data_IF_340083134635
#
_entry.id   IF_340083134635
#
_cell.length_a   1.000
_cell.length_b   1.000
_cell.length_c   1.000
_cell.angle_alpha   90.00
_cell.angle_beta   90.00
_cell.angle_gamma   90.00
#
_symmetry.space_group_name_H-M   'P 1'
#
loop_
_entity.id
_entity.type
_entity.pdbx_description
1 polymer ?
#
# COMPACT_ATOMS: atom_id res chain seq x y z
N UNK A 1 18.98 -25.96 18.19
CA UNK A 1 17.76 -25.58 16.88
C UNK A 1 17.48 -24.05 16.80
N UNK A 2 17.91 -23.42 16.62
CA UNK A 2 17.40 -21.97 17.21
C UNK A 2 16.54 -21.65 15.64
N UNK A 3 15.16 -21.65 15.33
CA UNK A 3 14.66 -21.36 14.34
C UNK A 3 14.42 -19.54 13.63
N UNK A 4 15.56 -19.66 12.70
CA UNK A 4 15.25 -18.17 12.47
C UNK A 4 13.65 -17.63 11.96
N UNK A 5 13.17 -16.39 12.26
CA UNK A 5 12.31 -16.37 12.27
C UNK A 5 12.24 -15.61 10.54
N UNK A 6 10.94 -15.79 9.60
CA UNK A 6 11.37 -15.29 8.38
C UNK A 6 11.37 -14.29 8.15
N UNK A 7 12.34 -13.13 7.32
CA UNK A 7 12.62 -11.73 6.89
C UNK A 7 11.71 -11.05 7.04
N UNK A 8 10.19 -10.80 7.22
CA UNK A 8 9.02 -10.24 7.18
C UNK A 8 8.15 -10.13 8.04
N UNK A 9 8.41 -10.48 9.64
CA UNK A 9 7.92 -10.00 10.74
C UNK A 9 8.45 -8.58 10.95
N UNK A 10 7.29 -7.39 10.70
CA UNK A 10 7.45 -6.42 10.68
C UNK A 10 7.67 -6.32 12.35
N UNK A 11 8.31 -6.29 12.52
CA UNK A 11 9.40 -5.83 14.27
C UNK A 11 9.56 -4.29 14.30
N UNK A 12 8.33 -3.78 14.78
CA UNK A 12 9.14 -2.30 15.86
C UNK A 12 9.93 -1.75 15.74
N UNK A 13 10.79 -1.30 14.74
CA UNK A 13 11.71 -0.49 14.34
C UNK A 13 11.16 0.71 14.11
N UNK A 14 10.07 1.12 13.32
CA UNK A 14 9.75 2.20 12.96
C UNK A 14 8.33 2.59 13.45
N UNK A 15 8.16 3.14 14.75
CA UNK A 15 6.77 3.32 15.72
C UNK A 15 5.77 4.17 14.77
N UNK A 16 4.93 4.45 14.53
CA UNK A 16 4.14 4.97 13.95
C UNK A 16 3.69 6.39 14.08
N UNK A 17 3.98 7.39 13.20
CA UNK A 17 4.93 8.62 13.72
C UNK A 17 3.04 9.21 13.43
N UNK A 18 2.56 9.81 14.35
CA UNK A 18 0.83 10.66 14.13
C UNK A 18 0.92 11.97 12.80
N UNK A 19 -0.07 11.72 11.96
CA UNK A 19 0.24 12.68 11.01
C UNK A 19 -1.27 13.30 10.89
N UNK A 20 -1.57 14.20 11.15
CA UNK A 20 -2.61 15.31 10.64
C UNK A 20 -2.85 15.78 8.95
N UNK A 21 -3.82 15.21 8.60
CA UNK A 21 -3.90 15.66 7.21
C UNK A 21 -5.51 16.22 7.13
N UNK A 22 -6.18 16.74 6.13
CA UNK A 22 -7.36 16.81 5.61
C UNK A 22 -7.62 15.98 4.65
N UNK A 23 -7.76 14.46 5.27
CA UNK A 23 -7.73 13.51 3.88
C UNK A 23 -9.09 13.29 2.72
N UNK A 24 -9.74 14.36 2.94
CA UNK A 24 -11.20 13.67 2.27
C UNK A 24 -11.27 15.60 0.97
N UNK A 25 -11.42 16.52 1.97
CA UNK A 25 -11.57 17.89 1.24
C UNK A 25 -10.47 18.71 1.81
N UNK A 26 -10.25 20.43 1.35
CA UNK A 26 -9.16 21.23 2.00
C UNK A 26 -10.02 21.75 3.65
N UNK A 27 -11.47 21.52 3.34
CA UNK A 27 -12.45 22.58 4.27
C UNK A 27 -12.67 20.79 5.46
N UNK A 28 -12.87 19.85 5.57
CA UNK A 28 -12.50 18.92 6.52
C UNK A 28 -11.79 18.87 7.57
N UNK A 29 -12.00 18.64 8.83
CA UNK A 29 -11.54 18.43 10.05
C UNK A 29 -10.29 17.71 9.68
N UNK A 30 -9.19 18.29 9.95
CA UNK A 30 -7.67 17.41 10.29
C UNK A 30 -8.14 16.04 10.49
N UNK A 31 -7.81 14.90 10.08
CA UNK A 31 -7.64 13.72 10.80
C UNK A 31 -6.11 12.82 11.23
N UNK A 32 -6.07 13.00 12.92
CA UNK A 32 -4.49 12.29 12.80
C UNK A 32 -4.70 11.00 12.67
N UNK A 33 -3.80 10.31 11.84
CA UNK A 33 -3.49 9.09 11.17
C UNK A 33 -2.19 8.61 12.01
N UNK A 34 -1.81 7.49 12.35
CA UNK A 34 -0.41 7.07 12.48
C UNK A 34 -0.22 6.02 11.41
N UNK A 35 0.57 6.91 9.87
CA UNK A 35 1.01 5.87 8.62
C UNK A 35 1.89 4.95 8.99
N UNK A 36 1.72 4.27 8.56
CA UNK A 36 2.17 2.21 8.41
C UNK A 36 3.26 2.10 7.60
N UNK A 37 3.82 3.14 6.01
CA UNK A 37 4.75 2.89 6.08
C UNK A 37 5.51 4.32 5.69
N UNK A 38 6.57 4.33 6.42
CA UNK A 38 7.41 5.64 6.62
C UNK A 38 8.86 5.83 5.95
N UNK A 39 9.71 6.82 6.07
CA UNK A 39 11.15 6.58 5.45
C UNK A 39 11.91 6.16 6.40
N UNK A 40 13.08 5.66 6.95
CA UNK A 40 13.69 5.38 7.83
C UNK A 40 13.71 6.76 9.06
N UNK A 41 13.96 7.44 8.36
CA UNK A 41 13.81 9.13 9.12
C UNK A 41 12.55 9.60 9.86
N UNK A 42 11.47 8.65 9.48
CA UNK A 42 10.12 8.72 10.04
C UNK A 42 9.75 9.88 9.41
N UNK A 43 9.85 10.36 7.97
CA UNK A 43 9.39 10.97 6.84
C UNK A 43 8.32 10.50 6.13
N UNK A 44 7.21 10.92 6.03
CA UNK A 44 6.31 10.39 5.08
C UNK A 44 6.83 10.02 3.68
N UNK A 45 6.42 9.05 2.90
CA UNK A 45 6.77 8.97 1.78
C UNK A 45 5.44 10.01 0.60
N UNK A 46 6.16 10.84 -0.15
CA UNK A 46 5.71 11.34 -1.47
C UNK A 46 5.42 10.38 -1.97
N UNK A 47 4.28 9.88 -2.74
CA UNK A 47 3.82 8.83 -3.82
C UNK A 47 4.99 8.55 -4.73
N UNK A 48 5.14 9.49 -5.12
CA UNK A 48 6.00 9.99 -6.37
C UNK A 48 7.66 9.34 -6.32
N UNK A 49 8.04 9.64 -4.91
CA UNK A 49 9.36 9.06 -4.63
C UNK A 49 9.18 7.72 -4.25
N UNK A 50 8.11 7.00 -3.80
CA UNK A 50 8.30 5.71 -3.28
C UNK A 50 8.17 5.30 -4.57
N UNK A 51 7.04 5.76 -5.68
CA UNK A 51 7.41 4.99 -7.15
C UNK A 51 8.64 4.43 -7.15
N UNK A 52 9.86 5.86 -7.22
CA UNK A 52 10.79 5.93 -8.08
C UNK A 52 12.12 5.22 -7.14
N UNK A 53 12.09 5.38 -5.72
CA UNK A 53 13.17 4.92 -5.12
C UNK A 53 12.65 3.61 -4.08
N UNK A 54 11.93 3.20 -3.91
CA UNK A 54 11.57 1.98 -3.43
C UNK A 54 11.06 1.08 -4.57
N UNK A 55 10.11 1.05 -4.96
CA UNK A 55 9.59 -0.03 -6.19
C UNK A 55 10.51 0.47 -7.20
N UNK A 56 11.08 0.88 -7.92
CA UNK A 56 12.35 0.81 -9.16
C UNK A 56 13.31 0.58 -8.66
N UNK A 57 13.79 0.90 -7.72
CA UNK A 57 15.16 0.43 -7.03
C UNK A 57 14.90 -1.40 -6.18
N UNK A 58 13.68 -2.04 -6.00
CA UNK A 58 13.67 -3.49 -5.59
C UNK A 58 12.87 -3.92 -6.80
N UNK A 59 12.69 -3.46 -8.15
CA UNK A 59 12.23 -4.85 -9.30
C UNK A 59 13.60 -4.95 -9.73
N UNK A 60 14.47 -3.74 -9.57
CA UNK A 60 16.13 -3.91 -10.45
C UNK A 60 16.94 -4.96 -9.47
N UNK A 61 16.43 -4.99 -8.26
CA UNK A 61 17.09 -6.21 -7.02
C UNK A 61 16.49 -7.47 -7.26
N UNK A 62 15.65 -7.09 -7.52
CA UNK A 62 14.81 -8.58 -7.87
C UNK A 62 14.93 -8.92 -9.34
N UNK A 63 15.94 -8.24 -10.12
CA UNK A 63 16.00 -8.76 -11.54
C UNK A 63 14.97 -9.01 -12.35
N UNK A 64 13.60 -8.27 -11.82
CA UNK A 64 12.34 -7.79 -12.66
C UNK A 64 12.64 -6.75 -13.71
N UNK A 65 12.39 -6.74 -15.02
CA UNK A 65 12.33 -6.02 -15.95
C UNK A 65 10.63 -5.40 -15.96
N UNK A 66 11.24 -4.27 -15.87
CA UNK A 66 9.95 -3.29 -15.45
C UNK A 66 8.86 -2.78 -16.91
N UNK A 67 8.20 -3.04 -17.32
CA UNK A 67 7.58 -2.10 -18.67
C UNK A 67 6.98 -0.75 -18.09
N UNK A 68 7.22 0.08 -18.73
CA UNK A 68 7.00 1.62 -18.53
C UNK A 68 5.31 1.51 -18.88
N UNK A 69 4.55 2.43 -17.45
CA UNK A 69 3.06 2.76 -17.63
C UNK A 69 2.53 1.26 -17.46
N UNK A 70 3.40 0.28 -17.55
CA UNK A 70 1.88 -1.25 -17.43
C UNK A 70 2.22 -1.47 -15.93
N UNK A 71 3.87 -1.43 -15.30
CA UNK A 71 3.52 -2.34 -13.97
C UNK A 71 3.72 -1.39 -12.97
N UNK A 72 2.58 -0.22 -12.95
CA UNK A 72 2.35 0.57 -11.83
C UNK A 72 1.75 0.06 -10.92
N UNK A 73 2.02 0.86 -9.78
CA UNK A 73 0.89 0.99 -9.07
C UNK A 73 -0.55 0.66 -8.74
N UNK A 74 -1.14 0.96 -9.36
CA UNK A 74 -1.96 0.32 -10.31
C UNK A 74 -1.98 -1.53 -10.68
N UNK A 75 -1.06 -1.93 -11.26
CA UNK A 75 -0.72 -3.10 -11.46
C UNK A 75 -0.42 -3.69 -10.20
N UNK A 76 -0.07 -3.32 -9.33
CA UNK A 76 0.25 -4.03 -8.44
C UNK A 76 -1.38 -3.72 -7.18
N UNK A 77 -2.09 -2.63 -7.23
CA UNK A 77 -3.58 -2.90 -6.66
C UNK A 77 -4.29 -4.19 -7.41
N UNK A 78 -4.51 -4.35 -8.68
CA UNK A 78 -4.96 -5.17 -9.47
C UNK A 78 -4.58 -6.86 -8.96
N UNK A 79 -3.00 -6.80 -8.60
CA UNK A 79 -2.58 -8.17 -8.38
C UNK A 79 -3.32 -8.56 -7.08
N UNK A 80 -3.07 -7.45 -6.17
CA UNK A 80 -3.77 -7.16 -4.73
C UNK A 80 -5.35 -8.17 -5.64
N UNK A 81 -6.31 -7.70 -5.68
CA UNK A 81 -7.56 -7.88 -6.05
C UNK A 81 -7.67 -9.24 -6.53
N UNK A 82 -6.99 -9.84 -7.66
CA UNK A 82 -6.99 -11.35 -8.03
C UNK A 82 -5.95 -12.06 -7.14
N UNK A 83 -5.37 -12.22 -6.55
CA UNK A 83 -4.69 -13.02 -5.18
C UNK A 83 -6.03 -12.72 -4.16
N UNK A 84 -6.47 -11.79 -3.87
CA UNK A 84 -7.92 -11.82 -3.38
C UNK A 84 -8.66 -12.88 -3.52
N UNK A 85 -8.99 -12.92 -4.78
CA UNK A 85 -9.85 -13.42 -5.38
C UNK A 85 -9.35 -14.89 -5.86
N UNK A 86 -8.21 -15.26 -5.97
CA UNK A 86 -8.11 -16.72 -5.62
C UNK A 86 -8.17 -17.54 -4.15
N UNK A 87 -8.13 -16.39 -3.29
CA UNK A 87 -8.06 -16.94 -1.68
C UNK A 87 -9.58 -16.79 -1.47
N UNK A 88 -10.30 -17.00 -2.50
CA UNK A 88 -11.72 -17.10 -2.45
C UNK A 88 -12.53 -15.89 -1.49
N UNK A 89 -12.16 -14.72 -1.29
CA UNK A 89 -12.60 -13.69 -0.76
C UNK A 89 -13.75 -13.00 -1.62
N UNK A 90 -14.72 -13.09 -1.20
CA UNK A 90 -16.44 -12.53 -2.22
C UNK A 90 -15.97 -11.17 -2.74
N UNK A 91 -16.21 -11.15 -4.18
CA UNK A 91 -16.36 -9.41 -5.02
C UNK A 91 -16.64 -8.46 -4.18
N UNK A 92 -18.14 -8.38 -3.29
CA UNK A 92 -18.95 -7.83 -2.42
C UNK A 92 -17.66 -7.59 -1.32
N UNK A 93 -17.34 -7.98 -0.39
CA UNK A 93 -16.27 -7.78 0.42
C UNK A 93 -15.12 -7.57 -0.11
N UNK A 94 -14.30 -7.36 -1.43
CA UNK A 94 -13.44 -6.81 -2.07
C UNK A 94 -13.60 -5.56 -1.77
N UNK A 95 -14.91 -5.52 -2.27
CA UNK A 95 -15.03 -4.07 -3.31
C UNK A 95 -15.65 -3.06 -1.67
N UNK A 96 -16.16 -3.30 -0.80
CA UNK A 96 -16.41 -2.84 0.58
C UNK A 96 -15.16 -2.72 1.41
N UNK A 97 -14.36 -3.56 1.34
CA UNK A 97 -12.66 -2.85 1.84
C UNK A 97 -12.21 -1.82 1.48
N UNK A 98 -12.16 -1.75 -0.08
CA UNK A 98 -11.66 -0.99 -0.82
C UNK A 98 -12.68 0.38 -0.87
N UNK A 99 -13.45 0.64 -0.66
CA UNK A 99 -14.20 1.69 -0.48
C UNK A 99 -15.22 1.68 -1.73
N UNK A 100 -15.14 0.69 -2.76
CA UNK A 100 -15.55 1.40 -3.64
C UNK A 100 -17.40 0.96 -3.66
N UNK A 101 -18.14 1.55 -3.63
CA UNK A 101 -19.50 1.72 -3.61
C UNK A 101 -20.23 1.50 -4.91
N UNK A 102 -20.87 0.18 -4.77
CA UNK A 102 -21.53 -0.64 -6.10
C UNK A 102 -23.07 0.58 -6.06
N UNK A 103 -23.27 1.42 -7.21
CA UNK A 103 -24.21 2.51 -7.53
C UNK A 103 -24.73 1.26 -8.08
N UNK A 104 -26.43 0.70 -7.38
CA UNK A 104 -27.19 0.11 -7.82
C UNK A 104 -27.57 0.80 -9.35
N UNK A 105 -27.59 0.51 -10.27
CA UNK A 105 -28.59 0.95 -11.74
C UNK A 105 -29.96 0.49 -11.41
N UNK A 106 -30.94 1.38 -11.38
CA UNK A 106 -32.20 1.69 -11.28
C UNK A 106 -32.58 1.02 -12.49
#
# INVERSE_FOLDING_TARGET
MTSAAPAWTCSICFPATPVTLPWKCAESLPVTANPLIVRENGRLWQGERFHKQVRVKHFRTAGIAMRRFVDGMYALRHFCASVQLVNLVGVRELLSTWGIGMRRSR
#
